data_IF_955695767720
#
_entry.id   IF_955695767720
#
_cell.length_a   1.000
_cell.length_b   1.000
_cell.length_c   1.000
_cell.angle_alpha   90.00
_cell.angle_beta   90.00
_cell.angle_gamma   90.00
#
_symmetry.space_group_name_H-M   'P 1'
#
loop_
_entity.id
_entity.type
_entity.pdbx_description
1 polymer ?
#
# COMPACT_ATOMS: atom_id res chain seq x y z
N UNK A 1 -8.07 -16.31 35.83
CA UNK A 1 -8.81 -17.28 34.34
C UNK A 1 -7.68 -16.56 33.34
N UNK A 2 -6.48 -16.91 32.79
CA UNK A 2 -6.25 -16.29 31.52
C UNK A 2 -6.57 -16.06 30.48
N UNK A 3 -6.56 -14.57 29.73
CA UNK A 3 -7.19 -14.38 29.21
C UNK A 3 -6.56 -15.06 27.76
N UNK A 4 -7.58 -15.61 26.50
CA UNK A 4 -7.21 -15.89 25.23
C UNK A 4 -6.26 -14.58 24.57
N UNK A 5 -4.78 -14.94 24.30
CA UNK A 5 -4.60 -14.21 22.70
C UNK A 5 -5.29 -13.91 21.82
N UNK A 6 -5.21 -12.95 21.35
CA UNK A 6 -6.10 -12.34 20.05
C UNK A 6 -5.32 -11.21 19.11
N UNK A 7 -5.70 -10.84 18.43
CA UNK A 7 -5.23 -10.29 17.23
C UNK A 7 -4.94 -8.63 17.64
N UNK A 8 -5.45 -7.86 18.34
CA UNK A 8 -5.52 -6.85 19.14
C UNK A 8 -4.51 -6.71 20.09
N UNK A 9 -3.84 -7.77 20.61
CA UNK A 9 -2.48 -7.81 21.36
C UNK A 9 -1.31 -7.88 20.57
N UNK A 10 -1.33 -7.33 18.90
CA UNK A 10 -0.31 -7.31 18.11
C UNK A 10 -0.45 -5.76 17.94
N UNK A 11 0.44 -5.19 18.45
CA UNK A 11 0.64 -3.44 17.15
C UNK A 11 0.70 -3.94 16.07
N UNK A 12 0.18 -4.18 14.84
CA UNK A 12 0.25 -3.98 13.76
C UNK A 12 1.08 -2.63 13.09
N UNK A 13 0.87 -1.36 13.49
CA UNK A 13 1.77 0.00 12.94
C UNK A 13 3.08 -0.37 12.96
N UNK A 14 3.69 -1.24 14.22
CA UNK A 14 4.95 -1.37 14.47
C UNK A 14 5.66 -2.82 13.64
N UNK A 15 6.07 -2.64 12.22
CA UNK A 15 6.39 -3.63 11.59
C UNK A 15 7.67 -3.85 11.39
N UNK A 16 8.13 -2.72 10.80
CA UNK A 16 9.96 -2.00 10.80
C UNK A 16 10.13 -0.63 10.55
N UNK A 17 11.13 -0.34 10.86
CA UNK A 17 11.52 0.90 10.13
C UNK A 17 12.49 1.51 8.73
N UNK A 18 12.67 -0.07 8.49
CA UNK A 18 13.57 0.40 7.37
C UNK A 18 13.27 -1.32 6.44
N UNK A 19 13.09 -0.44 5.36
CA UNK A 19 12.93 -1.03 4.58
C UNK A 19 13.56 -1.00 2.88
N UNK A 20 13.45 -2.60 2.44
CA UNK A 20 14.20 -2.38 0.36
C UNK A 20 13.25 -2.38 -0.24
N UNK A 21 13.17 -1.56 -1.27
CA UNK A 21 12.26 -1.08 -2.43
C UNK A 21 12.25 -2.14 -3.40
N UNK A 22 11.42 -2.82 -3.66
CA UNK A 22 11.18 -3.97 -4.96
C UNK A 22 10.75 -3.88 -6.00
N UNK A 23 9.30 -2.53 -5.98
CA UNK A 23 8.68 -2.09 -7.09
C UNK A 23 8.03 -0.73 -6.49
N UNK A 24 7.39 0.07 -7.34
CA UNK A 24 6.19 0.91 -7.38
C UNK A 24 5.44 1.14 -8.14
N UNK A 25 4.39 0.92 -8.24
CA UNK A 25 2.97 0.94 -8.75
C UNK A 25 1.93 2.41 -8.52
N UNK A 26 1.25 2.81 -9.65
CA UNK A 26 0.74 3.82 -9.47
C UNK A 26 -0.73 3.29 -9.14
N UNK A 27 -0.96 4.17 -8.26
CA UNK A 27 -2.59 4.52 -7.80
C UNK A 27 -3.66 5.15 -8.40
N UNK A 28 -4.55 4.88 -9.54
CA UNK A 28 -5.35 5.57 -10.13
C UNK A 28 -6.97 6.01 -9.22
N UNK A 29 -6.99 7.00 -9.45
CA UNK A 29 -8.43 7.72 -9.13
C UNK A 29 -9.47 6.33 -9.76
N UNK A 30 -10.34 6.40 -9.33
CA UNK A 30 -11.53 6.00 -9.32
C UNK A 30 -13.31 6.67 -9.20
N UNK A 31 -13.63 6.15 -10.63
CA UNK A 31 -15.17 6.47 -10.32
C UNK A 31 -16.28 5.57 -10.59
N UNK A 32 -17.40 6.29 -10.77
CA UNK A 32 -18.60 5.10 -11.12
C UNK A 32 -18.82 5.59 -12.19
N UNK A 33 -19.69 5.41 -13.13
CA UNK A 33 -19.88 5.64 -14.40
C UNK A 33 -21.81 5.13 -14.61
N UNK A 34 -22.26 5.95 -15.28
CA UNK A 34 -23.61 5.55 -16.09
C UNK A 34 -23.37 4.97 -17.45
N UNK A 35 -24.53 3.81 -17.23
CA UNK A 35 -24.81 3.60 -18.65
C UNK A 35 -25.39 4.26 -19.45
N UNK A 36 -26.08 3.42 -20.62
CA UNK A 36 -27.19 4.40 -21.74
C UNK A 36 -28.36 5.27 -21.36
N UNK A 37 -28.35 4.25 -20.30
CA UNK A 37 -29.71 4.89 -19.55
C UNK A 37 -29.62 5.99 -18.31
N UNK A 38 -28.45 6.06 -18.17
CA UNK A 38 -27.92 6.98 -17.24
C UNK A 38 -27.88 6.30 -15.70
N UNK A 39 -28.13 5.02 -15.47
CA UNK A 39 -28.25 4.29 -14.29
C UNK A 39 -26.44 4.00 -14.07
N UNK A 40 -26.11 4.23 -12.93
CA UNK A 40 -25.24 3.69 -12.68
C UNK A 40 -24.74 2.51 -12.38
N UNK A 41 -23.04 2.02 -13.24
CA UNK A 41 -23.13 0.70 -13.66
C UNK A 41 -22.80 -0.08 -12.67
N UNK A 42 -23.38 -1.55 -11.77
CA UNK A 42 -22.98 -2.32 -11.05
C UNK A 42 -22.23 -3.23 -11.24
N UNK A 43 -21.44 -3.90 -10.35
CA UNK A 43 -20.78 -4.99 -9.98
C UNK A 43 -21.75 -6.11 -9.76
N UNK A 44 -21.20 -7.18 -9.98
CA UNK A 44 -21.48 -9.03 -10.10
C UNK A 44 -22.91 -9.17 -8.51
N UNK A 45 -22.40 -8.29 -7.49
CA UNK A 45 -23.41 -8.45 -6.25
C UNK A 45 -24.36 -6.99 -6.48
N UNK A 46 -24.19 -6.29 -7.29
CA UNK A 46 -25.20 -4.85 -7.36
C UNK A 46 -24.71 -3.75 -6.62
N UNK A 47 -23.42 -3.20 -6.06
CA UNK A 47 -22.74 -2.21 -5.61
C UNK A 47 -22.51 -1.48 -6.79
N UNK A 48 -22.13 -0.48 -6.91
CA UNK A 48 -21.33 0.72 -7.78
C UNK A 48 -20.22 0.44 -7.85
N UNK A 49 -19.83 -0.03 -9.48
CA UNK A 49 -18.32 -0.33 -9.76
C UNK A 49 -17.32 0.48 -9.84
N UNK A 50 -16.35 0.10 -9.25
CA UNK A 50 -15.54 1.19 -9.55
C UNK A 50 -14.51 0.73 -10.96
N UNK A 51 -14.49 2.08 -11.59
CA UNK A 51 -13.58 2.15 -12.80
C UNK A 51 -12.31 3.12 -12.28
N UNK A 52 -11.50 2.46 -12.85
CA UNK A 52 -10.02 3.34 -12.95
C UNK A 52 -9.97 4.24 -14.09
N UNK A 53 -9.62 6.10 -13.66
CA UNK A 53 -9.58 7.07 -14.42
C UNK A 53 -8.21 6.53 -15.17
N UNK A 54 -7.44 7.58 -16.00
CA UNK A 54 -6.06 7.63 -16.09
C UNK A 54 -5.04 8.30 -14.92
N UNK A 55 -6.18 9.08 -14.25
CA UNK A 55 -5.31 10.07 -12.85
C UNK A 55 -4.34 9.42 -12.06
N UNK A 56 -3.69 9.58 -11.63
CA UNK A 56 -2.51 8.93 -10.91
C UNK A 56 -3.00 9.92 -9.54
N UNK A 57 -3.16 9.56 -8.64
CA UNK A 57 -3.65 9.98 -7.26
C UNK A 57 -2.93 9.33 -5.95
N UNK A 58 -1.97 8.76 -6.36
CA UNK A 58 -0.74 8.06 -5.65
C UNK A 58 0.24 7.23 -6.06
N UNK A 59 0.80 6.21 -5.24
CA UNK A 59 1.84 5.32 -5.56
C UNK A 59 1.73 4.49 -4.29
N UNK A 60 1.63 3.21 -5.04
CA UNK A 60 1.80 1.55 -4.43
C UNK A 60 3.05 1.40 -3.77
N UNK A 61 4.07 1.27 -2.93
CA UNK A 61 5.73 0.57 -2.93
C UNK A 61 5.85 -0.59 -2.04
N UNK A 62 5.55 -1.67 -3.10
CA UNK A 62 5.87 -2.86 -2.87
C UNK A 62 7.19 -3.00 -1.90
N UNK A 63 7.87 -3.67 -1.05
CA UNK A 63 8.73 -3.42 -0.21
C UNK A 63 8.91 -5.17 0.67
N UNK A 64 10.20 -5.15 1.23
CA UNK A 64 10.94 -5.77 1.79
C UNK A 64 11.23 -5.63 3.21
N UNK A 65 10.51 -5.88 4.74
CA UNK A 65 11.22 -5.45 5.63
C UNK A 65 12.79 -5.94 6.05
N UNK A 66 13.31 -4.81 6.36
CA UNK A 66 15.08 -5.43 6.66
C UNK A 66 15.23 -5.50 8.40
N UNK A 67 14.47 -4.94 9.39
CA UNK A 67 14.47 -4.63 10.70
C UNK A 67 12.95 -5.58 11.57
N UNK A 68 13.38 -5.77 12.85
CA UNK A 68 12.08 -6.03 13.84
C UNK A 68 11.46 -7.31 13.66
N UNK A 69 10.41 -7.61 14.34
CA UNK A 69 9.67 -8.79 14.34
C UNK A 69 9.66 -9.08 13.22
N UNK A 70 8.82 -8.87 11.76
CA UNK A 70 8.89 -8.95 10.60
C UNK A 70 9.66 -9.09 9.57
N UNK A 71 11.11 -8.87 10.04
CA UNK A 71 12.23 -9.22 8.88
C UNK A 71 12.02 -10.20 7.89
N UNK A 72 12.51 -9.94 6.79
CA UNK A 72 12.26 -10.77 5.51
C UNK A 72 10.69 -10.85 5.17
N UNK A 73 9.64 -10.69 5.99
CA UNK A 73 8.39 -10.32 5.09
C UNK A 73 8.21 -9.10 3.98
N UNK A 74 7.69 -9.50 2.87
CA UNK A 74 7.05 -8.41 2.06
C UNK A 74 5.88 -7.66 2.34
N UNK A 75 5.51 -6.81 2.04
CA UNK A 75 4.25 -6.15 1.72
C UNK A 75 3.99 -4.73 1.17
N UNK A 76 2.56 -4.28 1.04
CA UNK A 76 2.73 -2.81 0.29
C UNK A 76 2.07 -1.54 0.84
N UNK A 77 2.94 -0.85 1.00
CA UNK A 77 2.58 0.53 1.57
C UNK A 77 2.06 1.70 0.74
N UNK A 78 0.87 2.45 0.77
CA UNK A 78 0.53 3.00 -0.36
C UNK A 78 0.76 4.66 0.28
N UNK A 79 1.05 5.48 -0.50
CA UNK A 79 1.31 6.79 0.19
C UNK A 79 0.25 7.73 -1.31
N UNK A 80 -0.59 8.37 -0.83
CA UNK A 80 -1.17 9.23 -2.11
C UNK A 80 -0.49 10.58 -2.40
N UNK A 81 0.20 10.31 -2.90
CA UNK A 81 1.25 11.60 -3.48
C UNK A 81 1.29 11.41 -5.03
N UNK A 82 0.70 11.36 -5.67
CA UNK A 82 1.01 11.14 -7.62
C UNK A 82 2.88 10.88 -7.74
N UNK A 83 3.60 11.93 -7.18
CA UNK A 83 4.72 11.62 -7.50
C UNK A 83 5.50 10.73 -7.03
N UNK A 84 5.90 9.69 -7.68
CA UNK A 84 6.77 8.75 -6.66
C UNK A 84 8.08 9.04 -7.03
N UNK A 85 9.11 8.82 -5.39
CA UNK A 85 10.04 9.08 -5.36
C UNK A 85 11.13 8.62 -5.85
N UNK A 86 11.01 7.08 -6.62
CA UNK A 86 12.12 6.73 -7.21
C UNK A 86 11.17 6.16 -8.67
N UNK A 87 12.11 5.51 -9.64
CA UNK A 87 10.98 4.66 -10.87
C UNK A 87 11.63 3.08 -10.55
N UNK A 88 10.70 2.44 -10.78
CA UNK A 88 11.35 1.05 -11.66
C UNK A 88 12.59 0.55 -12.22
N UNK A 89 12.90 1.45 -13.26
CA UNK A 89 14.48 1.53 -13.84
C UNK A 89 15.58 2.15 -12.92
N UNK A 90 15.26 2.88 -12.11
CA UNK A 90 16.37 3.23 -11.08
C UNK A 90 16.38 2.24 -10.00
N UNK A 91 15.52 1.28 -9.52
CA UNK A 91 15.32 0.50 -8.84
C UNK A 91 16.44 -0.35 -9.38
N UNK A 92 15.67 -1.49 -10.17
CA UNK A 92 16.68 -2.19 -11.00
C UNK A 92 17.86 -2.06 -11.12
N UNK A 93 18.55 -0.65 -11.56
CA UNK A 93 20.14 -0.15 -11.31
C UNK A 93 20.75 -0.03 -10.42
N UNK A 94 19.94 -0.57 -9.39
CA UNK A 94 20.68 -0.40 -8.26
C UNK A 94 20.52 -1.82 -7.64
N UNK A 95 21.95 -2.09 -6.23
CA UNK A 95 21.87 -3.00 -5.84
C UNK A 95 20.93 -3.66 -4.56
N UNK A 96 20.81 -2.51 -4.28
CA UNK A 96 19.37 -2.64 -3.15
C UNK A 96 19.20 -0.78 -3.00
N UNK A 97 17.91 -0.53 -2.38
CA UNK A 97 17.08 0.70 -2.68
C UNK A 97 16.58 0.62 -1.00
N UNK A 98 17.03 1.36 -0.15
CA UNK A 98 16.80 1.37 0.96
C UNK A 98 16.08 2.66 1.46
N UNK A 99 14.71 2.79 2.08
CA UNK A 99 13.89 3.71 2.38
C UNK A 99 13.02 3.22 3.88
N UNK A 100 12.77 4.71 4.47
CA UNK A 100 11.66 4.47 5.38
C UNK A 100 10.20 5.40 4.99
N UNK A 101 9.36 5.15 5.86
CA UNK A 101 8.47 5.48 5.73
C UNK A 101 7.55 6.17 6.75
N UNK A 102 6.89 7.53 6.94
CA UNK A 102 6.70 8.84 8.11
C UNK A 102 5.31 7.82 8.04
N UNK A 103 4.70 8.16 9.37
CA UNK A 103 3.70 7.82 9.67
C UNK A 103 2.96 6.62 8.90
N UNK A 104 3.94 5.39 9.28
CA UNK A 104 3.18 4.43 8.84
C UNK A 104 2.01 3.76 9.76
N UNK A 105 0.92 3.03 8.92
CA UNK A 105 -0.15 2.98 10.06
C UNK A 105 -0.72 1.73 9.07
N UNK A 106 -1.29 0.63 9.60
CA UNK A 106 -2.00 -0.38 8.83
C UNK A 106 -3.40 -0.54 8.46
N UNK A 107 -3.37 0.00 7.11
CA UNK A 107 -4.60 0.20 6.34
C UNK A 107 -5.59 -0.45 6.47
N UNK A 108 -5.24 -2.00 6.35
CA UNK A 108 -6.42 -2.99 6.41
C UNK A 108 -5.39 -4.15 6.92
N UNK A 109 -6.50 -4.94 8.00
CA UNK A 109 -6.10 -6.09 8.78
C UNK A 109 -6.86 -7.02 8.31
N UNK A 110 -5.98 -7.93 7.27
CA UNK A 110 -5.88 -8.79 6.84
C UNK A 110 -4.89 -9.87 5.79
N UNK A 111 -5.43 -10.77 5.36
CA UNK A 111 -4.41 -11.54 4.18
C UNK A 111 -4.62 -11.29 2.99
N UNK A 112 -3.85 -10.76 2.42
CA UNK A 112 -2.91 -9.81 3.66
C UNK A 112 -3.12 -8.50 4.18
N UNK A 113 -2.17 -8.11 4.70
CA UNK A 113 -2.19 -6.75 5.32
C UNK A 113 -1.51 -5.79 4.38
N UNK A 114 -2.24 -4.20 4.87
CA UNK A 114 -1.77 -3.39 3.54
C UNK A 114 -1.71 -2.28 4.61
N UNK A 115 -0.55 -1.43 4.65
CA UNK A 115 -0.11 -0.26 4.95
C UNK A 115 -0.23 0.75 4.63
N UNK A 116 -0.39 1.93 5.05
CA UNK A 116 -0.30 3.44 3.94
C UNK A 116 0.97 4.44 4.93
N UNK A 117 1.65 5.41 4.36
CA UNK A 117 1.98 6.61 4.96
C UNK A 117 2.09 7.61 4.26
N UNK A 118 2.79 8.72 5.40
CA UNK A 118 2.39 9.93 4.64
C UNK A 118 3.29 10.50 3.76
N UNK A 119 4.45 9.71 4.08
CA UNK A 119 5.57 10.08 3.26
C UNK A 119 6.91 8.83 3.22
N UNK A 120 7.24 9.09 1.85
CA UNK A 120 8.58 7.95 2.16
C UNK A 120 9.94 8.89 2.08
N UNK A 121 10.94 8.31 2.72
CA UNK A 121 12.74 8.64 2.00
C UNK A 121 13.35 7.50 2.24
N UNK A 122 14.57 8.11 2.02
CA UNK A 122 15.87 7.17 1.37
C UNK A 122 16.87 7.46 2.77
N UNK A 123 17.18 6.03 3.61
CA UNK A 123 17.71 5.65 4.18
C UNK A 123 19.12 6.36 4.03
#
# INVERSE_FOLDING_TARGET
>A
MAKLLSVRDWDFNNIGNVFELDEVTPVFEQEHRADENGEIIKDREGKPRNFATDRIIGQNYSVTILDGKFKKKSTQIKILDPKALITNDDIMKKDSVKVTFVNLECSMQGNPMYYRAEKIEFV
#
